data_IF_079279212317
#
_entry.id   IF_079279212317
#
_cell.length_a   1.000
_cell.length_b   1.000
_cell.length_c   1.000
_cell.angle_alpha   90.00
_cell.angle_beta   90.00
_cell.angle_gamma   90.00
#
_symmetry.space_group_name_H-M   'P 1'
#
loop_
_entity.id
_entity.type
_entity.pdbx_description
1 polymer ?
#
# COMPACT_ATOMS: atom_id res chain seq x y z
N UNK A 1 -22.45 3.48 0.91
CA UNK A 1 -21.83 3.11 -0.72
C UNK A 1 -21.95 4.49 -1.07
N UNK A 2 -20.58 4.94 -1.08
CA UNK A 2 -19.84 6.31 -1.35
C UNK A 2 -18.38 5.71 -1.42
N UNK A 3 -17.65 5.74 -2.27
CA UNK A 3 -16.19 6.37 -2.64
C UNK A 3 -15.74 7.58 -1.51
N UNK A 4 -14.93 7.24 -0.55
CA UNK A 4 -14.28 7.70 0.09
C UNK A 4 -13.04 8.60 -0.60
N UNK A 5 -12.52 10.10 -0.45
CA UNK A 5 -11.30 10.13 -0.10
C UNK A 5 -10.50 9.56 0.49
N UNK A 6 -9.22 9.19 -0.10
CA UNK A 6 -8.34 8.53 0.68
C UNK A 6 -7.30 9.66 1.14
N UNK A 7 -7.03 9.80 2.36
CA UNK A 7 -5.83 10.57 3.23
C UNK A 7 -4.94 10.38 2.85
N UNK A 8 -3.88 11.77 2.53
CA UNK A 8 -2.42 11.46 2.11
C UNK A 8 -1.47 12.50 2.95
N UNK A 9 -0.30 12.15 2.58
CA UNK A 9 0.54 12.94 3.25
C UNK A 9 0.83 12.71 5.22
N UNK A 10 0.94 14.22 5.19
CA UNK A 10 1.59 13.98 6.90
C UNK A 10 -0.44 14.65 7.21
N UNK A 11 -1.01 13.55 7.09
CA UNK A 11 -2.75 14.13 7.76
C UNK A 11 -2.65 13.56 9.39
N UNK A 12 -2.84 14.76 9.74
CA UNK A 12 -3.19 14.28 11.37
C UNK A 12 -3.86 12.78 11.45
N UNK A 13 -4.73 12.48 11.14
CA UNK A 13 -5.61 11.62 11.22
C UNK A 13 -4.67 9.63 11.04
N UNK A 14 -3.92 10.09 9.89
CA UNK A 14 -2.87 9.12 9.61
C UNK A 14 -2.30 8.48 10.90
N UNK A 15 -1.77 9.93 11.58
CA UNK A 15 -0.74 9.44 12.67
C UNK A 15 -1.60 8.99 14.23
N UNK A 16 -2.77 8.88 14.27
CA UNK A 16 -3.35 9.01 15.62
C UNK A 16 -3.78 7.42 15.38
N UNK A 17 -3.65 6.22 17.19
CA UNK A 17 -4.24 5.50 17.01
C UNK A 17 -5.63 5.24 16.66
N UNK A 18 -6.32 4.12 16.12
CA UNK A 18 -7.65 4.13 16.00
C UNK A 18 -8.17 3.17 17.38
N UNK A 19 -9.34 3.53 17.25
CA UNK A 19 -10.13 2.92 18.22
C UNK A 19 -10.41 1.55 18.23
N UNK A 20 -10.82 0.74 19.08
CA UNK A 20 -11.45 -0.68 18.96
C UNK A 20 -12.79 -0.17 18.78
N UNK A 21 -13.67 -1.45 17.69
CA UNK A 21 -15.12 -1.31 17.59
C UNK A 21 -15.38 -1.99 18.73
N UNK A 22 -16.67 -1.27 19.05
CA UNK A 22 -17.47 -2.06 20.54
C UNK A 22 -18.45 -2.53 19.94
N UNK A 23 -19.47 -1.55 19.05
CA UNK A 23 -20.53 -1.87 18.59
C UNK A 23 -20.52 -2.46 16.87
N UNK A 24 -21.20 -3.76 16.69
CA UNK A 24 -21.42 -4.04 15.88
C UNK A 24 -22.42 -4.32 15.07
N UNK A 25 -22.93 -2.73 14.83
CA UNK A 25 -24.36 -2.23 14.00
C UNK A 25 -23.96 -1.80 12.65
N UNK A 26 -25.45 -1.67 12.42
CA UNK A 26 -25.33 -0.41 10.87
C UNK A 26 -24.60 0.21 10.41
N UNK A 27 -24.03 1.02 11.51
CA UNK A 27 -22.48 1.94 10.93
C UNK A 27 -21.44 1.19 10.79
N UNK A 28 -20.71 0.55 11.58
CA UNK A 28 -19.87 -0.42 10.93
C UNK A 28 -20.21 -1.62 9.95
N UNK A 29 -21.27 -2.01 9.43
CA UNK A 29 -21.46 -2.32 7.64
C UNK A 29 -21.12 -1.44 6.48
N UNK A 30 -21.62 -0.11 7.41
CA UNK A 30 -21.55 1.02 6.30
C UNK A 30 -20.11 1.37 6.38
N UNK A 31 -19.86 1.58 7.46
CA UNK A 31 -17.74 1.69 7.04
C UNK A 31 -17.33 0.56 6.52
N UNK A 32 -17.58 -0.61 6.90
CA UNK A 32 -17.02 -1.87 5.47
C UNK A 32 -17.47 -1.64 3.95
N UNK A 33 -18.37 -1.30 4.16
CA UNK A 33 -18.99 -0.98 2.41
C UNK A 33 -17.90 0.25 2.05
N UNK A 34 -18.51 1.01 3.02
CA UNK A 34 -17.45 2.45 2.20
C UNK A 34 -15.83 2.23 1.61
N UNK A 35 -15.33 1.31 2.61
CA UNK A 35 -13.79 0.86 2.59
C UNK A 35 -13.57 -0.44 1.26
N UNK A 36 -14.53 -0.82 1.19
CA UNK A 36 -15.10 -1.90 -0.18
C UNK A 36 -15.05 -1.19 -1.12
N UNK A 37 -16.19 0.10 -1.47
CA UNK A 37 -16.24 1.11 -2.49
C UNK A 37 -15.14 1.40 -2.78
N UNK A 38 -14.42 2.10 -1.77
CA UNK A 38 -12.96 2.68 -1.85
C UNK A 38 -11.99 2.29 -2.15
N UNK A 39 -11.84 0.91 -1.57
CA UNK A 39 -10.55 -0.16 -2.16
C UNK A 39 -10.99 -0.39 -3.43
N UNK A 40 -11.78 -0.71 -3.86
CA UNK A 40 -12.36 -0.95 -5.27
C UNK A 40 -11.88 0.07 -6.89
N UNK A 41 -12.39 1.26 -6.45
CA UNK A 41 -12.30 2.14 -7.00
C UNK A 41 -10.42 3.23 -6.69
N UNK A 42 -10.25 2.23 -6.09
CA UNK A 42 -8.00 2.47 -5.74
C UNK A 42 -7.51 1.55 -6.61
N UNK A 43 -5.91 1.34 -7.38
CA UNK A 43 -5.64 0.69 -7.37
C UNK A 43 -4.80 -0.01 -6.09
N UNK A 44 -4.96 -0.19 -4.52
CA UNK A 44 -4.72 -0.88 -3.29
C UNK A 44 -4.89 -2.17 -3.39
N UNK A 45 -4.10 -2.76 -2.79
CA UNK A 45 -5.28 -3.95 -2.55
C UNK A 45 -5.11 -4.37 -1.06
N UNK A 46 -5.43 -3.13 0.05
CA UNK A 46 -5.98 -2.69 1.41
C UNK A 46 -6.39 -1.76 1.58
N UNK A 47 -7.33 -1.48 2.61
CA UNK A 47 -7.58 -0.03 3.25
C UNK A 47 -8.20 -0.06 4.35
N UNK A 48 -7.17 0.87 5.19
CA UNK A 48 -7.88 1.38 6.36
C UNK A 48 -9.09 2.28 6.67
N UNK A 49 -9.50 1.85 7.40
CA UNK A 49 -10.48 2.88 8.27
C UNK A 49 -10.20 4.60 8.09
N UNK A 50 -8.99 4.67 9.45
CA UNK A 50 -8.38 5.95 9.34
C UNK A 50 -7.83 6.58 8.11
N UNK A 51 -7.35 6.02 7.14
CA UNK A 51 -7.05 6.75 5.28
C UNK A 51 -8.30 6.78 5.31
N UNK A 52 -9.52 6.79 5.05
CA UNK A 52 -10.56 7.35 4.87
C UNK A 52 -11.45 8.50 6.26
N UNK A 53 -10.22 8.81 6.96
CA UNK A 53 -10.87 9.76 8.11
C UNK A 53 -11.37 9.04 9.18
N UNK A 54 -11.80 7.81 9.20
CA UNK A 54 -12.38 7.23 10.52
C UNK A 54 -11.32 6.36 11.18
N UNK A 55 -11.02 7.14 12.91
CA UNK A 55 -10.48 5.91 13.47
C UNK A 55 -10.74 5.02 14.45
N UNK A 56 -11.19 3.83 13.83
CA UNK A 56 -11.62 2.54 14.23
C UNK A 56 -10.74 1.56 13.72
N UNK A 57 -10.15 -0.05 14.36
CA UNK A 57 -9.50 -0.47 13.91
C UNK A 57 -10.41 -1.50 13.35
N UNK A 58 -10.41 -1.38 11.70
CA UNK A 58 -11.23 -1.94 10.88
C UNK A 58 -9.71 -1.44 9.94
N UNK A 59 -10.26 -2.67 8.94
CA UNK A 59 -9.44 -2.66 7.60
C UNK A 59 -9.58 -3.88 6.48
N UNK A 60 -9.69 -3.78 5.16
CA UNK A 60 -10.53 -4.63 4.34
C UNK A 60 -8.96 -4.86 3.41
N UNK A 61 -9.05 -6.37 2.45
CA UNK A 61 -8.16 -6.77 1.95
C UNK A 61 -8.42 -7.64 1.32
N UNK A 62 -8.01 -7.29 -0.68
CA UNK A 62 -8.34 -8.24 -0.92
C UNK A 62 -7.12 -8.49 -2.27
N UNK A 63 -6.52 -9.74 -2.04
CA UNK A 63 -5.36 -10.05 -2.90
C UNK A 63 -5.76 -11.06 -4.12
N UNK A 64 -7.19 -10.85 -4.26
CA UNK A 64 -7.62 -11.80 -5.41
C UNK A 64 -8.12 -12.78 -4.95
N UNK A 65 -8.61 -12.95 -3.72
CA UNK A 65 -9.52 -14.15 -3.16
C UNK A 65 -10.73 -13.98 -3.08
N UNK A 66 -11.14 -12.34 -3.16
CA UNK A 66 -12.64 -11.73 -2.66
C UNK A 66 -11.75 -10.89 -1.43
N UNK A 67 -12.98 -9.67 -1.56
CA UNK A 67 -12.67 -9.23 -0.02
C UNK A 67 -12.54 -9.69 1.25
N UNK A 68 -11.38 -9.59 2.30
CA UNK A 68 -11.66 -9.67 3.83
C UNK A 68 -11.90 -8.92 4.54
N UNK A 69 -12.51 -9.37 5.19
CA UNK A 69 -12.64 -7.84 6.65
C UNK A 69 -12.01 -7.80 8.03
N UNK A 70 -11.53 -7.30 8.50
CA UNK A 70 -10.27 -7.04 9.81
C UNK A 70 -11.06 -6.13 10.53
N UNK A 71 -12.03 -6.72 11.71
CA UNK A 71 -12.09 -5.72 12.59
C UNK A 71 -11.40 -6.38 14.01
N UNK A 72 -10.91 -5.16 14.94
CA UNK A 72 -10.18 -5.10 16.03
C UNK A 72 -9.04 -6.59 15.83
N UNK A 73 -7.88 -6.54 14.36
CA UNK A 73 -7.02 -7.41 14.55
C UNK A 73 -6.13 -7.49 15.52
N UNK A 74 -5.52 -8.27 15.72
CA UNK A 74 -4.71 -8.67 16.54
C UNK A 74 -3.31 -9.85 16.43
N UNK A 75 -2.13 -9.32 15.73
CA UNK A 75 -1.48 -10.23 15.49
C UNK A 75 -0.59 -11.08 17.05
N UNK A 76 -0.61 -12.85 16.68
CA UNK A 76 -0.66 -13.04 17.65
C UNK A 76 0.84 -14.38 16.93
N UNK A 77 1.12 -14.57 16.29
CA UNK A 77 2.46 -14.85 15.96
C UNK A 77 2.88 -13.67 14.31
N UNK A 78 4.57 -13.93 14.09
CA UNK A 78 5.36 -14.07 13.48
C UNK A 78 6.62 -14.77 13.23
N UNK A 79 6.49 -14.89 12.15
CA UNK A 79 7.63 -15.97 12.02
C UNK A 79 8.49 -15.53 10.80
N UNK A 80 10.20 -16.01 10.48
CA UNK A 80 10.64 -15.57 9.05
C UNK A 80 10.58 -14.13 8.59
N UNK A 81 11.23 -13.61 7.45
CA UNK A 81 11.76 -12.40 6.88
C UNK A 81 11.65 -12.31 5.62
N UNK A 82 11.20 -11.19 4.93
CA UNK A 82 10.90 -11.20 3.69
C UNK A 82 10.94 -9.73 3.30
N UNK A 83 12.07 -9.31 2.24
CA UNK A 83 12.02 -7.81 1.80
C UNK A 83 11.13 -7.51 0.44
N UNK A 84 10.66 -7.01 0.66
CA UNK A 84 9.92 -6.24 -0.86
C UNK A 84 9.61 -4.83 -0.62
N UNK A 85 9.39 -4.37 -1.40
CA UNK A 85 8.26 -3.07 -1.98
C UNK A 85 7.02 -2.47 -1.46
N UNK A 86 6.96 -1.70 0.01
CA UNK A 86 5.40 -1.23 -0.10
C UNK A 86 4.66 -0.35 -0.45
N UNK A 87 3.86 -0.30 -0.86
CA UNK A 87 2.79 0.84 -2.10
C UNK A 87 2.20 1.29 -0.50
N UNK A 88 1.23 2.27 -1.09
CA UNK A 88 0.59 2.97 0.16
C UNK A 88 -0.53 4.15 -0.67
N UNK A 89 -2.03 3.80 -0.56
CA UNK A 89 -2.98 5.07 -1.10
C UNK A 89 -2.41 6.06 -0.43
N UNK A 90 -2.20 6.68 0.18
CA UNK A 90 -2.15 7.74 1.37
C UNK A 90 -0.85 8.17 0.91
N UNK A 91 0.22 7.60 0.07
CA UNK A 91 1.81 7.84 -0.33
C UNK A 91 1.71 7.56 -1.73
N UNK A 92 1.35 7.71 -2.76
CA UNK A 92 0.79 7.31 -3.77
C UNK A 92 2.24 7.34 -4.52
N UNK A 93 3.10 8.17 -4.55
CA UNK A 93 4.45 8.41 -5.12
C UNK A 93 5.87 8.07 -4.77
N UNK A 94 5.74 6.98 -3.42
CA UNK A 94 6.72 6.96 -2.59
C UNK A 94 6.79 5.52 -2.13
N UNK A 95 6.94 4.66 -3.39
CA UNK A 95 7.88 3.18 -2.85
C UNK A 95 8.62 3.10 -2.01
N UNK A 96 8.32 2.12 -0.99
CA UNK A 96 9.48 2.18 -0.09
C UNK A 96 10.12 0.31 -0.03
N UNK A 97 11.23 0.11 0.27
CA UNK A 97 12.08 -1.27 0.39
C UNK A 97 11.72 -1.73 1.69
N UNK A 98 10.82 -2.56 2.17
CA UNK A 98 10.42 -2.67 3.81
C UNK A 98 10.87 -4.43 4.19
N UNK A 99 11.23 -4.90 5.49
CA UNK A 99 11.01 -5.64 5.94
C UNK A 99 10.35 -6.15 6.44
N UNK A 100 9.41 -7.15 6.57
CA UNK A 100 8.45 -7.97 7.03
C UNK A 100 8.48 -9.38 7.21
N UNK A 101 7.58 -9.81 8.16
CA UNK A 101 7.21 -11.61 8.80
C UNK A 101 6.98 -11.70 7.31
N UNK A 102 7.67 -12.87 6.97
CA UNK A 102 6.91 -13.76 5.86
C UNK A 102 5.69 -14.66 6.18
N UNK A 103 5.26 -14.80 7.56
CA UNK A 103 4.01 -15.50 7.80
C UNK A 103 4.07 -14.87 8.99
N UNK A 104 2.67 -14.52 9.19
CA UNK A 104 1.43 -13.47 10.39
C UNK A 104 0.58 -14.33 10.25
N UNK A 105 0.48 -15.16 11.96
CA UNK A 105 -1.13 -15.13 12.15
C UNK A 105 -1.48 -14.17 13.20
N UNK A 106 -2.88 -13.85 12.54
CA UNK A 106 -3.91 -13.21 12.88
C UNK A 106 -4.54 -13.11 13.79
N UNK A 107 -5.73 -13.04 15.33
CA UNK A 107 -7.48 -12.83 14.98
C UNK A 107 -7.86 -11.56 15.22
N UNK A 108 -8.88 -11.62 14.23
CA UNK A 108 -9.97 -10.70 14.27
C UNK A 108 -11.57 -11.10 14.10
N UNK A 109 -12.06 -10.01 14.20
CA UNK A 109 -13.16 -10.08 14.41
C UNK A 109 -14.19 -9.83 13.02
N UNK A 110 -15.28 -10.54 12.73
CA UNK A 110 -16.09 -10.71 11.38
C UNK A 110 -17.16 -8.79 11.75
N UNK A 111 -18.27 -8.93 10.34
CA UNK A 111 -19.37 -7.93 10.73
C UNK A 111 -19.94 -8.43 12.29
N UNK A 112 -20.68 -9.54 12.51
CA UNK A 112 -20.92 -10.24 13.91
C UNK A 112 -20.30 -10.03 15.21
N UNK A 113 -18.64 -9.63 15.15
CA UNK A 113 -18.24 -9.64 16.49
C UNK A 113 -17.61 -10.59 16.49
N UNK A 114 -17.66 -12.13 15.80
CA UNK A 114 -17.28 -12.82 15.92
C UNK A 114 -16.08 -13.32 15.91
N UNK A 115 -15.20 -14.05 16.95
CA UNK A 115 -13.79 -13.93 16.39
C UNK A 115 -13.07 -14.79 15.24
N UNK A 116 -12.25 -15.24 14.46
CA UNK A 116 -11.84 -15.94 13.99
C UNK A 116 -9.94 -15.56 13.73
N UNK A 117 -9.30 -16.57 13.17
CA UNK A 117 -8.13 -16.75 13.49
C UNK A 117 -7.74 -16.76 11.55
N UNK A 118 -6.55 -16.35 11.38
CA UNK A 118 -6.33 -16.26 10.01
C UNK A 118 -4.78 -16.48 9.86
N UNK A 119 -3.97 -17.54 9.13
CA UNK A 119 -2.20 -17.19 8.45
C UNK A 119 -2.51 -16.93 7.57
N UNK A 120 -1.73 -15.81 7.02
CA UNK A 120 -1.01 -15.14 5.95
C UNK A 120 0.20 -15.33 5.50
N UNK A 121 0.59 -15.29 4.23
CA UNK A 121 2.20 -15.48 3.80
C UNK A 121 2.12 -14.61 2.37
N UNK A 122 3.44 -14.04 2.61
CA UNK A 122 3.95 -13.60 0.87
C UNK A 122 3.35 -12.01 1.33
N UNK A 123 2.93 -11.64 0.16
CA UNK A 123 1.49 -10.75 -0.32
C UNK A 123 0.70 -10.61 0.95
N UNK A 124 -0.07 -10.78 1.33
CA UNK A 124 -0.98 -11.41 2.20
C UNK A 124 -0.75 -10.69 3.45
N UNK A 125 0.69 -11.20 4.20
CA UNK A 125 1.03 -10.85 5.18
C UNK A 125 1.75 -9.33 5.14
N UNK A 126 2.04 -9.12 4.13
CA UNK A 126 3.08 -7.55 3.42
C UNK A 126 1.75 -6.74 4.31
N UNK A 127 0.54 -6.54 3.30
CA UNK A 127 -0.68 -5.96 3.54
C UNK A 127 -1.12 -6.13 5.23
N UNK A 128 -0.69 -7.45 5.58
CA UNK A 128 -1.73 -6.91 6.66
C UNK A 128 -0.87 -6.42 7.69
N UNK A 129 0.33 -6.84 7.34
CA UNK A 129 1.32 -5.68 8.85
C UNK A 129 1.52 -4.31 8.40
N UNK A 130 1.09 -4.03 7.08
CA UNK A 130 1.00 -2.62 6.54
C UNK A 130 -0.36 -1.83 7.30
N UNK A 131 -1.36 -2.42 6.82
CA UNK A 131 -2.60 -2.15 7.66
C UNK A 131 -2.79 -2.13 9.17
N UNK A 132 -1.72 -3.08 9.54
CA UNK A 132 -1.86 -3.20 11.33
C UNK A 132 -0.91 -1.63 11.28
N UNK A 133 0.16 -1.11 10.88
CA UNK A 133 0.57 0.01 11.37
C UNK A 133 0.03 0.92 11.12
N UNK A 134 -1.51 1.21 10.28
CA UNK A 134 -2.16 2.33 10.17
C UNK A 134 -3.01 2.48 11.57
N UNK A 135 -3.69 1.27 11.54
CA UNK A 135 -4.40 1.18 13.02
C UNK A 135 -3.67 1.58 14.30
N UNK A 136 -2.64 1.63 14.10
CA UNK A 136 -1.51 2.07 15.62
C UNK A 136 -0.89 3.56 15.11
N UNK A 137 -1.64 4.36 13.99
CA UNK A 137 -1.04 5.73 13.80
C UNK A 137 0.41 5.38 13.09
N UNK A 138 0.51 4.44 12.88
CA UNK A 138 1.98 4.40 11.76
C UNK A 138 1.68 4.34 10.44
N UNK A 139 2.87 4.71 9.63
CA UNK A 139 2.87 4.71 8.51
C UNK A 139 4.47 3.86 8.20
N UNK A 140 4.23 3.51 6.81
CA UNK A 140 5.33 2.69 6.62
C UNK A 140 6.74 3.10 6.35
N UNK A 141 7.26 3.95 6.77
CA UNK A 141 8.39 4.85 6.83
C UNK A 141 8.87 4.87 8.63
N UNK A 142 7.98 4.91 9.46
CA UNK A 142 8.10 4.86 10.55
C UNK A 142 9.00 4.27 11.75
N UNK A 143 9.09 3.12 10.77
CA UNK A 143 10.36 1.91 11.49
C UNK A 143 11.56 1.61 10.38
N UNK A 144 11.63 2.66 9.40
CA UNK A 144 13.22 2.26 8.56
C UNK A 144 14.05 3.54 9.46
N UNK A 145 15.27 2.96 9.30
CA UNK A 145 16.12 3.58 9.98
C UNK A 145 16.58 4.83 9.23
N UNK A 146 17.03 6.09 10.09
CA UNK A 146 17.07 7.43 9.05
C UNK A 146 17.89 7.10 7.95
N UNK A 147 18.80 6.55 7.71
CA UNK A 147 19.59 6.51 7.00
C UNK A 147 19.01 5.82 5.57
N UNK A 148 18.67 4.56 5.97
CA UNK A 148 17.82 3.92 5.18
C UNK A 148 16.94 4.35 4.24
N UNK A 149 16.17 5.45 5.11
CA UNK A 149 14.91 6.23 4.66
C UNK A 149 15.26 7.22 3.20
N UNK A 150 16.39 8.25 4.23
CA UNK A 150 17.16 8.89 3.43
C UNK A 150 17.01 8.52 2.12
N UNK A 151 18.10 7.56 2.08
CA UNK A 151 18.26 6.84 1.01
C UNK A 151 17.51 6.36 -0.31
N UNK A 152 16.26 5.85 0.47
CA UNK A 152 15.28 5.45 -0.43
C UNK A 152 14.25 6.88 -0.97
N UNK A 153 14.45 7.87 -0.04
CA UNK A 153 13.77 8.88 -0.44
C UNK A 153 14.44 10.28 -1.28
N UNK A 154 15.92 10.32 -1.01
CA UNK A 154 16.82 11.22 -1.80
C UNK A 154 15.90 11.31 -3.14
N UNK A 155 16.19 10.29 -3.95
CA UNK A 155 15.57 9.81 -5.88
C UNK A 155 14.48 10.93 -5.63
N UNK A 156 13.61 10.68 -4.55
CA UNK A 156 11.85 11.57 -4.97
C UNK A 156 11.99 13.01 -4.41
N UNK A 157 13.32 13.40 -3.90
CA UNK A 157 13.59 15.20 -2.97
C UNK A 157 14.46 15.81 -4.33
N UNK A 158 15.04 15.14 -4.99
CA UNK A 158 16.05 15.85 -6.28
C UNK A 158 15.26 16.48 -6.88
N UNK A 159 14.07 15.76 -7.28
CA UNK A 159 13.05 16.31 -8.23
C UNK A 159 12.41 17.57 -7.18
N UNK A 160 12.20 17.64 -6.15
CA UNK A 160 11.55 18.85 -5.47
C UNK A 160 12.68 20.21 -5.41
N UNK A 161 14.40 20.20 -5.93
CA UNK A 161 14.95 21.06 -6.08
C UNK A 161 15.95 21.46 -6.77
N UNK A 162 15.99 20.79 -8.17
CA UNK A 162 16.59 21.24 -9.13
C UNK A 162 15.86 21.98 -9.71
N UNK A 163 15.05 23.92 -9.44
CA UNK A 163 15.36 24.87 -10.05
C UNK A 163 16.60 25.05 -10.36
N UNK A 164 16.84 24.59 -11.51
CA UNK A 164 18.84 25.09 -11.84
C UNK A 164 18.30 25.19 -13.32
N UNK A 165 17.97 26.63 -13.83
CA UNK A 165 18.22 27.32 -15.07
C UNK A 165 18.34 26.15 -16.70
N UNK A 166 17.60 25.40 -16.79
CA UNK A 166 17.47 24.90 -18.49
C UNK A 166 15.86 25.30 -19.19
N UNK A 167 16.76 26.43 -20.29
CA UNK A 167 15.78 26.95 -21.40
C UNK A 167 14.48 26.11 -21.80
N UNK A 168 13.56 25.61 -21.23
CA UNK A 168 12.77 24.70 -21.59
C UNK A 168 11.23 25.51 -21.53
N UNK A 169 10.13 25.48 -21.85
CA UNK A 169 9.12 26.18 -21.85
C UNK A 169 8.22 25.57 -20.65
N UNK A 170 7.93 26.47 -19.49
CA UNK A 170 7.47 25.82 -18.60
C UNK A 170 5.86 24.67 -18.60
N UNK A 171 5.42 25.24 -19.60
CA UNK A 171 4.18 24.45 -20.24
C UNK A 171 4.42 22.97 -20.54
N UNK A 172 5.89 22.66 -21.20
CA UNK A 172 6.40 21.33 -21.63
C UNK A 172 6.93 20.76 -20.91
N UNK A 173 6.99 21.58 -19.54
CA UNK A 173 8.08 20.75 -18.07
C UNK A 173 6.43 20.08 -17.86
N UNK A 174 5.58 20.46 -17.66
CA UNK A 174 4.17 20.57 -16.66
C UNK A 174 3.77 19.51 -17.63
N UNK A 175 3.59 19.04 -19.30
CA UNK A 175 3.17 18.15 -19.64
C UNK A 175 4.44 16.68 -19.53
N UNK A 176 5.36 16.97 -19.30
CA UNK A 176 6.28 16.25 -19.01
C UNK A 176 6.05 15.42 -17.55
N UNK A 177 6.00 16.32 -16.40
CA UNK A 177 5.72 15.22 -15.17
C UNK A 177 4.53 14.77 -15.47
N UNK A 178 3.42 15.49 -15.98
CA UNK A 178 1.97 14.54 -15.77
C UNK A 178 1.96 13.13 -16.39
N UNK A 179 3.36 13.27 -17.54
CA UNK A 179 3.13 11.94 -18.59
C UNK A 179 4.35 10.69 -17.60
N UNK A 180 5.25 11.84 -17.08
CA UNK A 180 5.73 10.41 -15.90
C UNK A 180 5.32 10.52 -14.63
N UNK A 181 4.36 10.77 -13.91
CA UNK A 181 3.47 10.76 -13.10
C UNK A 181 2.38 9.32 -13.27
N UNK A 182 1.86 9.48 -14.56
CA UNK A 182 1.31 8.79 -15.43
C UNK A 182 2.26 7.65 -15.69
N UNK A 183 3.11 7.57 -16.22
CA UNK A 183 3.90 6.16 -16.35
C UNK A 183 4.19 5.41 -14.67
N UNK A 184 4.70 6.07 -13.89
CA UNK A 184 4.98 5.86 -12.59
C UNK A 184 3.33 5.05 -12.35
N UNK A 185 2.44 5.88 -12.34
CA UNK A 185 1.01 5.39 -11.94
C UNK A 185 0.82 3.62 -12.24
N UNK A 186 1.16 3.80 -14.24
CA UNK A 186 0.63 2.62 -14.65
C UNK A 186 1.38 1.79 -14.24
N UNK A 187 3.03 1.30 -14.02
CA UNK A 187 3.89 0.82 -14.04
C UNK A 187 3.73 0.10 -11.79
N UNK A 188 3.58 0.74 -11.18
CA UNK A 188 3.42 0.37 -9.88
C UNK A 188 2.39 -0.70 -10.07
N UNK A 189 1.32 0.08 -11.21
CA UNK A 189 -0.55 -1.44 -10.87
C UNK A 189 0.09 -2.35 -11.79
N UNK A 190 0.49 -2.58 -12.75
CA UNK A 190 1.42 -3.56 -13.46
C UNK A 190 1.94 -4.84 -12.27
N UNK A 191 3.18 -3.86 -11.70
CA UNK A 191 4.11 -4.60 -10.99
C UNK A 191 3.34 -5.48 -9.45
N UNK A 192 2.23 -4.42 -9.36
CA UNK A 192 1.10 -4.97 -7.79
C UNK A 192 0.26 -6.40 -8.56
N UNK A 193 -0.32 -5.91 -9.87
CA UNK A 193 -1.06 -7.20 -10.56
C UNK A 193 -0.13 -8.35 -10.58
N UNK A 194 0.86 -8.24 -11.45
CA UNK A 194 1.91 -9.43 -11.01
C UNK A 194 2.32 -9.90 -9.77
N UNK A 195 2.16 -9.54 -9.14
CA UNK A 195 2.15 -9.66 -7.21
C UNK A 195 1.23 -10.74 -6.94
N UNK A 196 0.20 -10.45 -7.41
CA UNK A 196 -1.45 -10.75 -6.99
C UNK A 196 -1.62 -12.14 -8.03
N UNK A 197 -1.22 -12.40 -9.48
CA UNK A 197 -0.91 -13.14 -10.56
C UNK A 197 0.04 -14.36 -9.54
N UNK A 198 1.21 -13.87 -9.07
CA UNK A 198 2.14 -15.14 -8.47
C UNK A 198 1.43 -15.86 -7.18
N UNK A 199 1.07 -14.83 -5.99
CA UNK A 199 0.12 -15.14 -4.97
C UNK A 199 -0.66 -16.24 -5.63
N UNK A 200 -1.45 -15.79 -6.14
CA UNK A 200 -3.03 -16.91 -6.75
C UNK A 200 -2.63 -18.44 -7.34
N UNK A 201 -1.11 -17.86 -8.36
CA UNK A 201 -0.64 -19.08 -8.79
C UNK A 201 -0.04 -20.18 -8.03
N UNK A 202 0.58 -19.44 -7.06
CA UNK A 202 1.16 -20.73 -6.22
C UNK A 202 2.91 -20.80 -6.57
N UNK A 203 3.05 -20.07 -7.80
CA UNK A 203 4.25 -20.68 -8.23
C UNK A 203 4.79 -19.23 -8.12
N UNK A 204 6.34 -19.18 -7.99
CA UNK A 204 7.29 -18.12 -7.88
C UNK A 204 7.41 -17.76 -9.11
N UNK A 205 7.83 -15.92 -9.16
CA UNK A 205 7.76 -15.38 -10.16
C UNK A 205 8.98 -15.61 -11.65
N UNK A 206 9.66 -16.98 -11.28
CA UNK A 206 10.73 -17.10 -12.33
C UNK A 206 9.72 -18.36 -13.36
N UNK A 207 8.83 -17.91 -13.84
CA UNK A 207 8.37 -18.28 -14.80
C UNK A 207 8.28 -17.37 -16.14
N UNK A 208 8.77 -18.18 -17.40
CA UNK A 208 9.18 -17.51 -18.24
C UNK A 208 8.38 -16.17 -18.75
N UNK A 209 6.88 -15.60 -18.81
CA UNK A 209 6.68 -14.95 -19.03
C UNK A 209 6.35 -13.95 -17.82
N UNK A 210 6.43 -14.62 -17.33
CA UNK A 210 6.83 -13.43 -15.52
C UNK A 210 7.85 -12.85 -15.50
N UNK A 211 9.26 -13.67 -15.74
CA UNK A 211 10.00 -12.90 -15.44
C UNK A 211 10.88 -11.69 -17.09
N UNK A 212 10.18 -11.82 -18.28
CA UNK A 212 10.04 -11.07 -18.92
C UNK A 212 9.07 -10.03 -19.09
N UNK A 213 8.02 -9.87 -18.16
CA UNK A 213 7.17 -8.94 -17.63
C UNK A 213 7.76 -7.90 -16.71
N UNK A 214 8.32 -8.38 -15.27
CA UNK A 214 9.51 -7.91 -14.73
C UNK A 214 10.48 -6.80 -15.32
N UNK A 215 11.53 -8.22 -16.13
CA UNK A 215 12.74 -7.23 -17.06
C UNK A 215 12.00 -6.19 -17.39
N UNK A 216 10.90 -6.11 -18.24
CA UNK A 216 10.02 -5.14 -18.89
C UNK A 216 9.70 -3.53 -18.00
N UNK A 217 9.04 -3.94 -16.71
CA UNK A 217 9.01 -3.24 -15.42
C UNK A 217 10.22 -2.75 -14.97
N UNK A 218 11.43 -3.45 -14.64
CA UNK A 218 12.66 -2.76 -14.27
C UNK A 218 12.98 -1.98 -15.42
N UNK A 219 13.67 -2.63 -16.86
CA UNK A 219 13.31 -1.31 -17.81
C UNK A 219 12.51 -0.15 -17.91
N UNK A 220 11.64 -0.04 -17.91
CA UNK A 220 10.79 1.32 -17.72
C UNK A 220 10.87 1.95 -16.09
N UNK A 221 10.88 1.20 -15.06
CA UNK A 221 11.63 1.80 -14.02
C UNK A 221 12.33 2.85 -14.23
N UNK A 222 13.91 2.18 -14.94
CA UNK A 222 15.30 2.49 -15.00
C UNK A 222 15.30 3.40 -15.83
N UNK A 223 13.80 3.32 -16.96
CA UNK A 223 13.97 5.03 -17.55
C UNK A 223 13.09 6.06 -16.89
N UNK A 224 12.30 5.50 -16.63
CA UNK A 224 11.90 6.48 -15.51
C UNK A 224 12.53 7.69 -14.60
N UNK A 225 13.32 6.72 -14.16
CA UNK A 225 14.31 7.18 -12.79
C UNK A 225 15.61 8.51 -13.92
N UNK A 226 15.95 7.58 -15.44
CA UNK A 226 16.55 8.22 -15.51
C UNK A 226 16.48 9.44 -16.76
N UNK A 227 15.32 9.78 -16.81
CA UNK A 227 14.86 10.60 -17.26
C UNK A 227 14.46 11.97 -16.15
N UNK A 228 14.26 11.62 -15.03
CA UNK A 228 14.10 12.37 -13.97
C UNK A 228 15.96 13.28 -12.97
N UNK A 229 16.84 12.48 -14.04
CA UNK A 229 17.95 12.55 -13.57
C UNK A 229 18.67 13.89 -14.42
#
# INVERSE_FOLDING_TARGET
MCVRVILQGECEKLRQPCAKVIEFEDQLEQLVTDLVDTLKDSPGLSLSAPQIGVLQQVFVMDVGQGVQVFINPVQTAAQEEQESTEWCASFPTQPLMRHRPLHVTLRAQDLQGMWYMVCTTGLATRMVCHELDHLQGKVFYDDLPDDALFQQMMPFLSDATEDTESMTDPLEKEEQQEFLDLARDALWKLTLWLEVLNAQSGKPATQPPMSEIRQLIEHLQEHIDATDA
#
